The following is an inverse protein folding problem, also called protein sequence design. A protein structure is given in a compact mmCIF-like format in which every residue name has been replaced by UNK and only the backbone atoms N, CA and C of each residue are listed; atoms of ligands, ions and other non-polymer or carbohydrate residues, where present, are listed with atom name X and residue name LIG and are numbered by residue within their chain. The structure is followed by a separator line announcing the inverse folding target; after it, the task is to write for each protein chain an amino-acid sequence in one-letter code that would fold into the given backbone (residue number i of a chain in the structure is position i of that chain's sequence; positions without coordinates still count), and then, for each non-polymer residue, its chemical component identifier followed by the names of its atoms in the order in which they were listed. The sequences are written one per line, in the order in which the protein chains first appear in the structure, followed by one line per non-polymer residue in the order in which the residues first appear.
data_IF_586415894828
#
_entry.id   IF_586415894828
#
_cell.length_a   1.000
_cell.length_b   1.000
_cell.length_c   1.000
_cell.angle_alpha   90.00
_cell.angle_beta   90.00
_cell.angle_gamma   90.00
#
_symmetry.space_group_name_H-M   'P 1'
#
loop_
_entity.id
_entity.type
_entity.pdbx_description
1 polymer ?
#
# COMPACT_ATOMS: atom_id res chain seq x y z
N UNK A 1 30.46 45.72 -7.53
CA UNK A 1 29.90 44.14 -7.79
C UNK A 1 30.35 43.14 -6.79
N UNK A 2 29.88 42.48 -6.15
CA UNK A 2 30.82 41.30 -5.23
C UNK A 2 30.75 40.29 -6.18
N UNK A 3 31.96 39.69 -6.18
CA UNK A 3 32.37 38.33 -6.77
C UNK A 3 31.31 37.20 -6.32
N UNK A 4 31.01 36.39 -7.40
CA UNK A 4 30.52 35.28 -7.83
C UNK A 4 31.20 34.14 -7.43
N UNK A 5 32.67 34.53 -7.36
CA UNK A 5 33.82 32.98 -7.59
C UNK A 5 33.77 32.85 -5.71
N UNK A 6 33.43 33.28 -4.92
CA UNK A 6 33.50 32.91 -3.21
C UNK A 6 32.52 32.36 -2.62
N UNK A 7 31.41 32.10 -3.21
CA UNK A 7 29.89 31.44 -3.14
C UNK A 7 30.48 29.79 -3.97
N UNK A 8 30.75 29.85 -4.85
CA UNK A 8 30.79 28.39 -4.98
C UNK A 8 31.77 27.59 -4.74
N UNK A 9 33.11 28.33 -4.38
CA UNK A 9 34.43 27.06 -3.47
C UNK A 9 34.10 27.01 -2.41
N UNK A 10 33.01 27.49 -1.56
CA UNK A 10 32.79 27.01 -0.37
C UNK A 10 31.79 25.36 -0.76
N UNK A 11 31.10 25.88 -1.35
CA UNK A 11 29.75 24.51 -1.54
C UNK A 11 30.54 23.37 -1.78
N UNK A 12 31.51 23.53 -2.82
CA UNK A 12 32.47 22.68 -3.06
C UNK A 12 33.17 21.82 -1.56
N UNK A 13 33.60 22.66 -1.12
CA UNK A 13 34.26 22.13 0.27
C UNK A 13 33.49 21.49 1.27
N UNK A 14 32.11 21.73 1.57
CA UNK A 14 31.60 21.04 2.50
C UNK A 14 30.53 19.55 1.70
N UNK A 15 30.24 20.11 0.42
CA UNK A 15 30.34 18.57 -0.24
C UNK A 15 31.42 17.07 -0.24
N UNK A 16 32.76 17.79 -0.23
CA UNK A 16 33.43 16.34 0.13
C UNK A 16 33.57 15.81 1.20
N UNK A 17 33.51 17.23 2.64
CA UNK A 17 33.66 16.75 3.98
C UNK A 17 32.42 16.12 4.65
N UNK A 18 31.21 16.17 3.95
CA UNK A 18 29.86 15.25 4.53
C UNK A 18 29.21 14.16 3.18
N UNK A 19 29.94 14.59 2.37
CA UNK A 19 29.18 13.45 1.20
C UNK A 19 29.63 12.10 1.18
N UNK A 20 30.33 11.79 1.92
CA UNK A 20 30.59 9.99 2.17
C UNK A 20 29.21 9.87 3.56
N UNK A 21 29.35 10.55 4.19
CA UNK A 21 28.15 9.97 5.34
C UNK A 21 26.94 10.25 5.04
N UNK A 22 26.52 11.38 3.84
CA UNK A 22 25.01 11.46 3.67
C UNK A 22 24.81 10.16 2.45
N UNK A 23 26.00 9.92 1.84
CA UNK A 23 25.81 8.77 0.52
C UNK A 23 25.34 7.67 1.43
N UNK A 24 26.48 7.31 2.45
CA UNK A 24 25.88 6.33 3.77
C UNK A 24 24.72 6.11 4.13
N UNK A 25 24.37 6.82 4.26
CA UNK A 25 23.05 6.90 5.16
C UNK A 25 21.71 6.88 4.34
N UNK A 26 21.85 7.94 2.99
CA UNK A 26 20.94 7.51 1.95
C UNK A 26 20.89 6.37 1.10
N UNK A 27 22.24 4.96 1.45
CA UNK A 27 22.50 3.87 1.02
C UNK A 27 21.39 3.13 1.81
N UNK A 28 22.05 3.21 3.43
CA UNK A 28 21.02 2.50 4.47
C UNK A 28 19.62 2.88 4.28
N UNK A 29 19.06 4.39 4.01
CA UNK A 29 17.73 4.76 4.35
C UNK A 29 16.84 3.89 2.83
N UNK A 30 18.01 3.71 1.27
CA UNK A 30 17.28 2.99 0.01
C UNK A 30 16.94 1.67 0.61
N UNK A 31 17.34 0.56 1.39
CA UNK A 31 16.56 -0.52 1.59
C UNK A 31 15.31 -0.72 2.16
N UNK A 32 15.18 -0.18 3.41
CA UNK A 32 13.88 0.12 3.64
C UNK A 32 12.97 0.92 3.30
N UNK A 33 13.34 1.97 2.50
CA UNK A 33 12.28 2.68 1.52
C UNK A 33 11.63 1.76 0.33
N UNK A 34 12.85 1.06 -0.29
CA UNK A 34 12.56 0.01 -1.24
C UNK A 34 11.70 -0.68 -0.43
N UNK A 35 11.94 -1.51 0.26
CA UNK A 35 10.98 -2.38 0.98
C UNK A 35 9.49 -1.79 1.35
N UNK A 36 9.35 -0.85 1.85
CA UNK A 36 8.35 -0.23 2.36
C UNK A 36 7.33 0.04 0.92
N UNK A 37 7.81 0.48 -0.07
CA UNK A 37 7.35 0.65 -1.54
C UNK A 37 6.76 -0.87 -2.12
N UNK A 38 7.73 -1.71 -2.01
CA UNK A 38 7.20 -2.83 -2.40
C UNK A 38 6.09 -3.90 -1.84
N UNK A 39 5.92 -3.48 -0.41
CA UNK A 39 5.22 -3.75 0.48
C UNK A 39 3.92 -2.92 -0.16
N UNK A 40 3.76 -1.75 -0.17
CA UNK A 40 2.89 -0.96 -0.90
C UNK A 40 1.97 -1.36 -2.16
N UNK A 41 3.14 -1.59 -3.25
CA UNK A 41 2.84 -2.18 -4.51
C UNK A 41 1.93 -3.89 -4.25
N UNK A 42 2.42 -4.46 -3.22
CA UNK A 42 2.17 -5.74 -3.40
C UNK A 42 0.41 -6.05 -1.97
N UNK A 43 0.17 -5.13 -1.83
CA UNK A 43 -1.00 -4.32 -0.76
C UNK A 43 -1.65 -4.09 -1.59
N UNK A 44 -1.48 -3.35 -3.13
CA UNK A 44 -2.43 -2.80 -3.58
C UNK A 44 -2.95 -4.18 -5.02
N UNK A 45 -1.80 -4.67 -5.45
CA UNK A 45 -2.20 -6.00 -6.04
C UNK A 45 -2.86 -6.81 -5.70
N UNK A 46 -2.75 -7.30 -4.58
CA UNK A 46 -4.00 -8.03 -3.25
C UNK A 46 -4.99 -7.30 -3.43
N UNK A 47 -5.45 -6.23 -3.10
CA UNK A 47 -6.54 -5.66 -3.87
C UNK A 47 -6.91 -5.73 -4.96
N UNK A 48 -6.19 -5.13 -5.68
CA UNK A 48 -7.17 -5.54 -6.94
C UNK A 48 -6.95 -7.19 -7.94
N UNK A 49 -6.34 -7.88 -7.27
CA UNK A 49 -6.78 -9.34 -7.56
C UNK A 49 -8.03 -10.25 -6.65
N UNK A 50 -8.61 -9.18 -4.92
CA UNK A 50 -9.71 -9.74 -5.02
C UNK A 50 -11.17 -8.87 -5.62
N UNK A 51 -10.55 -7.63 -5.90
CA UNK A 51 -11.86 -6.84 -6.53
C UNK A 51 -12.21 -7.36 -8.17
N UNK A 52 -11.06 -8.01 -8.49
CA UNK A 52 -11.11 -8.65 -10.13
C UNK A 52 -11.81 -10.36 -9.81
N UNK A 53 -11.80 -10.76 -8.46
CA UNK A 53 -11.80 -12.04 -8.23
C UNK A 53 -13.83 -11.98 -7.90
N UNK A 54 -13.71 -11.23 -7.00
CA UNK A 54 -15.05 -10.80 -6.44
C UNK A 54 -16.38 -10.42 -7.88
N UNK A 55 -15.63 -9.53 -9.18
CA UNK A 55 -16.27 -9.21 -10.07
C UNK A 55 -16.62 -10.24 -10.79
N UNK A 56 -16.27 -11.68 -10.69
CA UNK A 56 -16.60 -12.51 -11.48
C UNK A 56 -17.74 -13.87 -10.59
N UNK A 57 -17.86 -13.57 -9.34
CA UNK A 57 -18.55 -14.83 -8.06
C UNK A 57 -20.07 -13.69 -8.44
N UNK A 58 -20.74 -14.80 -8.42
CA UNK A 58 -21.97 -14.06 -7.89
C UNK A 58 -22.39 -13.68 -6.80
N UNK A 59 -23.06 -12.07 -6.99
CA UNK A 59 -23.11 -11.56 -5.76
C UNK A 59 -21.99 -11.14 -4.88
N UNK A 60 -20.82 -10.64 -5.80
CA UNK A 60 -19.49 -10.82 -4.99
C UNK A 60 -19.17 -9.58 -4.20
N UNK A 61 -18.56 -9.49 -3.08
CA UNK A 61 -18.09 -8.63 -1.92
C UNK A 61 -17.20 -9.06 -1.77
N UNK A 62 -15.94 -7.96 -1.44
CA UNK A 62 -15.09 -8.06 -0.98
C UNK A 62 -14.53 -7.25 0.72
N UNK A 63 -14.26 -7.83 1.46
CA UNK A 63 -13.69 -7.09 2.74
C UNK A 63 -12.37 -7.21 3.12
N UNK A 64 -12.14 -5.94 3.45
CA UNK A 64 -10.93 -5.79 4.08
C UNK A 64 -10.38 -6.18 5.85
N UNK A 65 -9.60 -7.13 5.78
CA UNK A 65 -9.90 -8.07 7.39
C UNK A 65 -7.89 -7.45 7.41
N UNK A 66 -7.52 -8.23 9.32
CA UNK A 66 -6.21 -8.11 9.03
C UNK A 66 -6.08 -10.02 9.97
N UNK A 67 -4.80 -10.60 9.36
CA UNK A 67 -5.16 -11.55 10.29
C UNK A 67 -4.52 -11.87 11.51
N UNK A 68 -5.39 -12.60 12.37
CA UNK A 68 -4.91 -12.31 13.60
C UNK A 68 -3.94 -13.25 14.64
N UNK A 69 -3.53 -14.17 13.48
CA UNK A 69 -2.07 -15.31 13.51
C UNK A 69 -0.69 -14.69 13.13
N UNK A 70 -1.09 -13.55 12.32
CA UNK A 70 -0.12 -13.08 11.47
C UNK A 70 0.32 -11.97 12.07
N UNK A 71 1.24 -10.70 11.91
CA UNK A 71 1.73 -9.79 12.61
C UNK A 71 0.60 -8.87 11.51
N UNK A 72 -0.07 -8.07 12.44
CA UNK A 72 -1.21 -7.14 11.99
C UNK A 72 -1.10 -5.95 11.04
N UNK A 73 -0.06 -6.08 10.61
CA UNK A 73 0.58 -5.07 9.98
C UNK A 73 0.16 -5.24 8.13
N UNK A 74 -0.30 -6.19 7.87
CA UNK A 74 -0.40 -7.02 6.41
C UNK A 74 -2.40 -6.91 6.41
N UNK A 75 -2.87 -6.27 5.86
CA UNK A 75 -4.32 -6.10 4.88
C UNK A 75 -4.48 -7.20 3.99
N UNK A 76 -5.53 -8.32 4.12
CA UNK A 76 -5.96 -9.43 3.65
C UNK A 76 -7.27 -8.76 3.04
N UNK A 77 -7.93 -9.33 1.94
CA UNK A 77 -8.84 -8.75 1.16
C UNK A 77 -9.33 -10.43 1.28
N UNK A 78 -10.59 -10.38 1.93
CA UNK A 78 -11.54 -11.49 1.68
C UNK A 78 -12.77 -11.34 0.57
N UNK A 79 -12.68 -12.44 -0.27
CA UNK A 79 -13.83 -12.53 -1.25
C UNK A 79 -14.92 -13.29 -0.63
N UNK A 80 -16.35 -12.67 -0.86
CA UNK A 80 -17.52 -13.21 -0.57
C UNK A 80 -18.19 -13.48 -2.30
N UNK A 81 -19.44 -14.82 -1.70
CA UNK A 81 -19.88 -14.81 -2.46
C UNK A 81 -21.78 -15.02 -1.79
N UNK A 82 -22.12 -13.82 -2.08
CA UNK A 82 -22.85 -13.21 -1.10
C UNK A 82 -22.70 -13.26 0.57
N UNK A 83 -22.87 -14.18 1.47
CA UNK A 83 -22.41 -14.23 2.95
C UNK A 83 -22.03 -15.52 3.14
N UNK A 84 -20.99 -16.25 2.03
CA UNK A 84 -19.85 -17.27 1.69
C UNK A 84 -18.78 -16.53 1.92
N UNK A 85 -17.71 -16.94 2.95
CA UNK A 85 -15.80 -16.63 2.36
C UNK A 85 -15.57 -17.54 1.19
N UNK A 86 -15.32 -17.10 0.52
CA UNK A 86 -14.58 -18.22 -0.74
C UNK A 86 -13.61 -18.28 -0.62
N UNK A 87 -12.78 -17.12 -0.66
CA UNK A 87 -11.08 -16.60 -1.08
C UNK A 87 -10.53 -15.60 0.01
N UNK A 88 -9.41 -15.75 0.04
CA UNK A 88 -8.62 -14.44 0.58
C UNK A 88 -7.35 -14.03 -0.44
N UNK A 89 -6.93 -12.78 -0.76
CA UNK A 89 -6.20 -12.32 -0.80
C UNK A 89 -4.84 -10.78 -0.39
N UNK A 90 -3.56 -11.43 0.05
CA UNK A 90 -2.93 -12.82 -0.50
C UNK A 90 -3.14 -13.83 -0.07
N UNK A 91 -3.25 -15.15 -0.54
CA UNK A 91 -3.51 -16.19 0.13
C UNK A 91 -2.86 -16.17 1.31
N UNK A 92 -3.20 -16.88 2.14
CA UNK A 92 -3.26 -17.03 3.60
C UNK A 92 -2.95 -18.31 4.25
N UNK A 93 -2.65 -19.09 5.29
CA UNK A 93 -3.23 -20.07 5.79
C UNK A 93 -4.10 -20.64 6.57
N UNK A 94 -4.41 -18.79 7.06
CA UNK A 94 -5.35 -18.56 8.62
C UNK A 94 -6.79 -19.25 7.69
N UNK A 95 -7.20 -20.17 8.77
CA UNK A 95 -8.65 -20.29 8.29
C UNK A 95 -9.53 -18.90 7.72
N UNK A 96 -10.33 -19.11 6.56
CA UNK A 96 -11.46 -17.74 6.30
C UNK A 96 -12.54 -17.13 7.48
N UNK A 97 -12.79 -18.06 8.27
CA UNK A 97 -13.54 -17.63 9.17
C UNK A 97 -13.35 -17.21 9.88
N UNK A 98 -11.72 -17.61 10.38
CA UNK A 98 -10.97 -17.14 11.83
C UNK A 98 -10.94 -15.74 11.41
N UNK A 99 -10.40 -15.25 9.90
CA UNK A 99 -10.15 -14.04 9.46
C UNK A 99 -10.82 -13.09 9.51
N UNK A 100 -12.60 -13.49 9.61
CA UNK A 100 -13.86 -12.56 9.31
C UNK A 100 -14.46 -12.91 10.89
N UNK A 101 -13.87 -13.36 11.95
CA UNK A 101 -14.72 -13.55 13.28
C UNK A 101 -14.30 -12.38 14.03
N UNK A 102 -13.97 -11.81 13.74
CA UNK A 102 -13.88 -10.49 14.37
C UNK A 102 -14.40 -8.86 13.85
N UNK A 103 -14.31 -9.15 12.64
CA UNK A 103 -14.06 -8.05 11.34
C UNK A 103 -16.12 -7.67 10.86
N UNK A 104 -15.96 -6.37 10.98
CA UNK A 104 -17.56 -5.89 10.72
C UNK A 104 -17.66 -6.43 9.73
N UNK A 105 -19.17 -7.18 9.42
CA UNK A 105 -19.16 -8.16 8.03
C UNK A 105 -20.00 -6.64 7.27
N UNK A 106 -20.66 -5.55 7.89
CA UNK A 106 -21.32 -4.45 7.17
C UNK A 106 -20.08 -3.69 6.51
N UNK A 107 -19.54 -3.59 6.52
CA UNK A 107 -18.26 -3.30 5.68
C UNK A 107 -17.45 -3.71 4.06
N UNK A 108 -17.97 -4.63 3.99
CA UNK A 108 -18.37 -5.05 2.76
C UNK A 108 -19.06 -4.28 1.63
N UNK A 109 -17.43 -4.60 0.84
CA UNK A 109 -18.16 -3.59 -0.44
C UNK A 109 -18.29 -4.74 -1.95
N UNK A 110 -19.11 -3.58 -2.91
CA UNK A 110 -19.41 -4.58 -4.41
C UNK A 110 -18.29 -3.70 -4.93
N UNK A 111 -17.78 -5.01 -5.83
CA UNK A 111 -16.63 -4.34 -7.05
C UNK A 111 -17.19 -2.72 -7.90
N UNK A 112 -18.78 -3.02 -7.96
CA UNK A 112 -19.16 -2.08 -8.74
C UNK A 112 -19.62 -0.77 -7.81
N UNK A 113 -19.06 -0.82 -6.52
CA UNK A 113 -19.40 0.70 -5.92
C UNK A 113 -18.23 1.17 -5.79
N UNK A 114 -16.83 0.28 -6.00
CA UNK A 114 -15.24 0.99 -5.46
C UNK A 114 -15.23 2.06 -6.93
N UNK A 115 -15.02 3.12 -6.51
CA UNK A 115 -14.42 4.17 -7.41
C UNK A 115 -13.59 3.72 -8.00
N UNK A 116 -13.75 3.92 -9.59
CA UNK A 116 -12.62 3.48 -10.58
C UNK A 116 -11.58 4.63 -10.87
N UNK A 117 -10.14 4.24 -11.23
CA UNK A 117 -9.36 5.23 -10.65
C UNK A 117 -9.34 6.24 -11.39
N UNK A 118 -10.36 7.21 -12.25
CA UNK A 118 -10.61 8.07 -12.70
C UNK A 118 -11.47 8.70 -11.56
N UNK A 119 -12.15 8.50 -11.28
CA UNK A 119 -13.28 8.82 -10.37
C UNK A 119 -11.81 9.12 -8.79
N UNK A 120 -11.70 8.46 -8.01
CA UNK A 120 -10.21 8.53 -7.42
C UNK A 120 -9.65 9.96 -7.52
N UNK A 121 -9.11 10.17 -8.93
CA UNK A 121 -8.26 10.99 -9.15
C UNK A 121 -9.09 12.42 -9.44
N UNK A 122 -10.38 12.19 -9.68
CA UNK A 122 -11.19 13.46 -9.75
C UNK A 122 -11.63 13.47 -8.16
N UNK A 123 -11.40 13.25 -7.18
CA UNK A 123 -11.64 13.63 -5.84
C UNK A 123 -10.73 13.91 -4.87
N UNK A 124 -9.61 13.85 -5.80
CA UNK A 124 -8.15 14.23 -4.86
C UNK A 124 -8.03 15.51 -4.60
N UNK A 125 -8.24 15.85 -3.62
CA UNK A 125 -8.33 17.37 -3.25
C UNK A 125 -7.38 18.24 -3.88
N UNK A 126 -7.51 19.09 -4.79
CA UNK A 126 -6.75 19.89 -5.76
C UNK A 126 -6.01 21.20 -4.46
N UNK A 127 -4.60 20.41 -4.65
CA UNK A 127 -4.19 21.80 -3.74
C UNK A 127 -3.94 23.08 -4.03
N UNK A 128 -4.70 24.27 -4.05
CA UNK A 128 -5.03 25.59 -4.12
C UNK A 128 -3.72 26.00 -3.51
#
# INVERSE_FOLDING_TARGET
MPSKGKAVGSIIKWGVKYGPHVVVLAQQAKEPAMAAAQKALDRQRAKRRAVEHAATVRDGMVLKTFDPRADHSEPIWVVFSGDEPIAAHPATTTPLTELIARSDLSTRVRPAELPSPAERLRNLPRRR
#
